data_IF_130140113665
#
_entry.id   IF_130140113665
#
_cell.length_a   1.000
_cell.length_b   1.000
_cell.length_c   1.000
_cell.angle_alpha   90.00
_cell.angle_beta   90.00
_cell.angle_gamma   90.00
#
_symmetry.space_group_name_H-M   'P 1'
#
loop_
_entity.id
_entity.type
_entity.pdbx_description
1 polymer ?
#
# COMPACT_ATOMS: atom_id res chain seq x y z
N UNK A 1 5.68 7.81 -12.50
CA UNK A 1 4.71 6.87 -12.77
C UNK A 1 4.58 5.84 -11.42
N UNK A 2 3.15 5.59 -11.12
CA UNK A 2 3.38 4.86 -9.91
C UNK A 2 3.94 3.60 -9.76
N UNK A 3 4.40 3.07 -9.03
CA UNK A 3 4.54 1.94 -8.88
C UNK A 3 3.72 0.59 -8.41
N UNK A 4 3.25 -0.16 -9.13
CA UNK A 4 2.42 -1.26 -8.94
C UNK A 4 3.06 -2.58 -7.83
N UNK A 5 2.09 -2.72 -7.29
CA UNK A 5 2.17 -3.95 -6.21
C UNK A 5 1.15 -5.17 -6.37
N UNK A 6 0.73 -6.33 -6.65
CA UNK A 6 -0.29 -7.37 -6.59
C UNK A 6 -0.11 -8.05 -5.71
N UNK A 7 -1.58 -8.24 -4.97
CA UNK A 7 -1.59 -8.81 -3.83
C UNK A 7 -2.77 -9.77 -4.19
N UNK A 8 -2.46 -11.24 -3.77
CA UNK A 8 -3.85 -12.06 -3.96
C UNK A 8 -4.20 -12.37 -2.61
N UNK A 9 -5.61 -12.05 -2.55
CA UNK A 9 -6.41 -12.32 -1.45
C UNK A 9 -6.15 -13.79 -1.26
N UNK A 10 -6.14 -14.00 0.37
CA UNK A 10 -6.24 -15.31 0.38
C UNK A 10 -7.32 -15.48 1.58
N UNK A 11 -7.41 -16.61 2.19
CA UNK A 11 -8.37 -17.07 3.15
C UNK A 11 -8.08 -16.51 4.41
N UNK A 12 -7.02 -16.59 4.85
CA UNK A 12 -6.21 -15.80 6.27
C UNK A 12 -6.51 -14.28 6.18
N UNK A 13 -7.12 -13.30 5.04
CA UNK A 13 -6.95 -11.90 4.87
C UNK A 13 -8.20 -11.82 5.38
N UNK A 14 -9.54 -12.86 5.37
CA UNK A 14 -10.86 -12.10 5.29
C UNK A 14 -11.24 -12.42 7.04
N UNK A 15 -12.51 -12.06 7.16
CA UNK A 15 -13.43 -11.04 8.24
C UNK A 15 -14.39 -12.40 8.70
N UNK A 16 -15.25 -12.52 9.60
CA UNK A 16 -16.46 -13.36 9.47
C UNK A 16 -17.49 -12.99 8.02
N UNK A 17 -17.42 -12.29 7.52
CA UNK A 17 -18.35 -11.86 6.36
C UNK A 17 -17.52 -12.42 5.26
N UNK A 18 -16.80 -13.02 5.02
CA UNK A 18 -15.82 -13.67 3.72
C UNK A 18 -15.07 -12.44 3.01
N UNK A 19 -15.42 -11.08 3.98
CA UNK A 19 -14.31 -10.01 2.81
C UNK A 19 -13.37 -10.14 3.79
N UNK A 20 -12.08 -8.86 2.84
CA UNK A 20 -11.02 -8.22 3.27
C UNK A 20 -11.13 -8.03 4.51
N UNK A 21 -10.50 -8.48 5.89
CA UNK A 21 -10.66 -7.54 7.11
C UNK A 21 -9.66 -6.14 6.69
N UNK A 22 -10.53 -5.24 7.51
CA UNK A 22 -9.69 -3.65 7.53
C UNK A 22 -8.49 -3.54 7.63
N UNK A 23 -8.18 -4.23 8.55
CA UNK A 23 -6.80 -4.59 8.97
C UNK A 23 -5.80 -4.52 8.13
N UNK A 24 -5.87 -5.66 7.55
CA UNK A 24 -5.54 -6.23 6.48
C UNK A 24 -5.01 -5.01 5.14
N UNK A 25 -5.91 -4.23 4.81
CA UNK A 25 -5.63 -3.24 3.77
C UNK A 25 -4.93 -2.47 3.76
N UNK A 26 -4.27 -2.16 5.70
CA UNK A 26 -3.41 -1.71 5.75
C UNK A 26 -1.62 -1.93 5.82
N UNK A 27 -1.89 -3.59 6.21
CA UNK A 27 -0.51 -4.16 5.77
C UNK A 27 -0.14 -4.60 4.23
N UNK A 28 -1.28 -4.57 3.55
CA UNK A 28 -1.49 -4.36 2.06
C UNK A 28 -0.29 -3.30 1.33
N UNK A 29 -1.00 -2.31 1.89
CA UNK A 29 -0.74 -0.94 1.63
C UNK A 29 0.98 -0.53 2.41
N UNK A 30 1.22 -1.20 3.58
CA UNK A 30 2.20 -1.13 3.74
C UNK A 30 3.53 -2.02 2.85
N UNK A 31 2.92 -3.44 2.14
CA UNK A 31 3.65 -4.12 1.97
C UNK A 31 4.00 -3.48 0.67
N UNK A 32 3.36 -2.74 -0.64
CA UNK A 32 3.48 -2.00 -1.36
C UNK A 32 4.29 -0.58 -1.42
N UNK A 33 4.73 -0.03 0.09
CA UNK A 33 5.54 0.75 0.32
C UNK A 33 6.67 0.65 0.14
N UNK A 34 7.02 -0.50 0.98
CA UNK A 34 8.13 -1.36 1.15
C UNK A 34 8.60 -2.01 -0.31
N UNK A 35 7.74 -2.04 -1.15
CA UNK A 35 8.20 -2.59 -3.32
C UNK A 35 8.46 -1.40 -3.56
N UNK A 36 8.13 -0.11 -3.55
CA UNK A 36 8.64 0.75 -3.82
C UNK A 36 9.85 1.64 -3.49
N UNK A 37 10.14 1.19 -1.99
CA UNK A 37 11.08 1.45 -1.78
C UNK A 37 12.78 0.59 -2.27
N UNK A 38 12.39 -0.77 -2.17
CA UNK A 38 13.17 -1.61 -2.48
C UNK A 38 13.55 -1.41 -3.86
N UNK A 39 12.47 -0.79 -4.81
CA UNK A 39 13.13 -0.45 -5.59
C UNK A 39 13.65 0.57 -6.49
N UNK A 40 14.32 0.97 -5.19
CA UNK A 40 15.55 2.12 -5.50
C UNK A 40 15.57 3.12 -4.67
N UNK A 41 15.06 3.46 -3.78
CA UNK A 41 14.91 4.86 -3.35
C UNK A 41 15.25 4.50 -1.75
N UNK A 42 14.98 3.10 -1.32
CA UNK A 42 15.45 2.64 0.23
C UNK A 42 16.90 3.25 0.76
N UNK A 43 17.92 3.39 -0.45
CA UNK A 43 19.22 3.26 -0.42
C UNK A 43 19.68 4.82 0.00
N UNK A 44 18.85 5.77 -0.79
CA UNK A 44 18.74 6.97 -0.70
C UNK A 44 17.87 7.51 0.34
N UNK A 45 16.76 7.46 1.00
CA UNK A 45 16.48 8.07 2.30
C UNK A 45 17.74 7.47 3.14
N UNK A 46 17.91 6.04 3.19
CA UNK A 46 18.90 5.96 4.55
C UNK A 46 20.21 7.06 4.30
N UNK A 47 20.66 6.99 3.24
CA UNK A 47 22.43 8.00 2.94
C UNK A 47 21.76 9.36 3.34
N UNK A 48 20.15 9.60 3.33
CA UNK A 48 20.19 11.10 3.75
C UNK A 48 19.82 11.14 5.16
N UNK A 49 19.87 9.87 5.76
CA UNK A 49 19.84 10.03 6.97
C UNK A 49 18.31 10.16 8.08
N UNK A 50 17.47 9.46 6.77
CA UNK A 50 16.30 10.00 6.92
C UNK A 50 15.37 8.52 7.56
N UNK A 51 14.72 8.81 8.86
CA UNK A 51 13.80 7.38 9.26
C UNK A 51 12.03 7.82 8.44
N UNK A 52 12.00 7.05 8.54
CA UNK A 52 10.73 6.97 7.59
C UNK A 52 9.79 6.16 8.17
N UNK A 53 8.56 6.93 9.20
CA UNK A 53 7.80 6.61 9.93
C UNK A 53 6.29 7.27 9.66
N UNK A 54 5.33 6.79 9.23
CA UNK A 54 3.82 6.86 9.41
C UNK A 54 3.28 7.86 10.32
N UNK A 55 3.38 9.24 10.31
CA UNK A 55 2.37 10.15 11.08
C UNK A 55 0.73 10.18 10.93
N UNK A 56 0.37 9.78 9.61
CA UNK A 56 -1.18 9.53 9.36
C UNK A 56 -1.56 9.37 8.52
N UNK A 57 -2.83 8.20 8.77
CA UNK A 57 -3.25 7.71 7.55
C UNK A 57 -4.76 7.97 7.18
N UNK A 58 -5.06 8.39 6.11
CA UNK A 58 -6.64 8.81 5.50
C UNK A 58 -6.56 7.73 4.39
N UNK A 59 -7.88 7.06 5.16
CA UNK A 59 -8.03 5.64 3.82
C UNK A 59 -9.78 5.90 3.87
N UNK A 60 -9.78 5.38 2.46
CA UNK A 60 -11.26 5.04 2.25
C UNK A 60 -11.40 3.99 1.75
N UNK A 61 -12.84 3.38 2.11
CA UNK A 61 -12.91 1.70 1.99
C UNK A 61 -14.07 1.87 0.97
N UNK A 62 -14.07 1.87 -0.22
CA UNK A 62 -14.81 2.20 -1.18
C UNK A 62 -15.72 0.51 -1.56
N UNK A 63 -15.11 0.16 -1.74
CA UNK A 63 -15.49 -1.63 -2.23
C UNK A 63 -14.72 -3.00 -1.32
N UNK A 64 -15.51 -3.68 -0.68
CA UNK A 64 -14.56 -4.79 -0.38
C UNK A 64 -14.29 -5.77 -1.47
N UNK A 65 -13.13 -6.57 -1.01
CA UNK A 65 -12.49 -7.55 -1.76
C UNK A 65 -12.75 -8.77 -0.92
N UNK A 66 -12.56 -9.86 -1.66
CA UNK A 66 -13.02 -11.64 -1.15
C UNK A 66 -11.67 -12.40 -1.87
N UNK A 67 -12.00 -13.78 -0.98
CA UNK A 67 -11.17 -14.49 -1.32
C UNK A 67 -10.92 -15.01 -3.28
N UNK A 68 -9.96 -15.33 -3.35
CA UNK A 68 -9.04 -15.03 -4.84
C UNK A 68 -9.20 -13.95 -5.60
N UNK A 69 -9.60 -12.95 -5.23
CA UNK A 69 -9.09 -11.48 -6.26
C UNK A 69 -8.14 -10.94 -5.68
N UNK A 70 -7.32 -10.43 -7.31
CA UNK A 70 -5.92 -9.94 -7.40
C UNK A 70 -6.41 -8.32 -7.26
N UNK A 71 -5.53 -8.04 -5.93
CA UNK A 71 -5.25 -6.42 -6.11
C UNK A 71 -4.70 -6.10 -6.50
N UNK A 72 -4.47 -4.69 -7.34
CA UNK A 72 -3.59 -3.75 -7.74
C UNK A 72 -3.24 -2.67 -6.80
N UNK A 73 -1.97 -2.27 -6.40
CA UNK A 73 -1.85 -1.13 -5.38
C UNK A 73 -0.93 -0.27 -6.33
N UNK A 74 -1.22 0.63 -6.56
CA UNK A 74 -0.62 1.79 -7.07
C UNK A 74 -0.11 2.76 -6.33
N UNK A 75 1.35 2.83 -5.92
CA UNK A 75 1.58 4.04 -5.07
C UNK A 75 2.63 4.89 -5.80
N UNK A 76 2.52 5.78 -5.60
CA UNK A 76 3.42 7.24 -5.80
C UNK A 76 3.72 7.96 -4.69
N UNK A 77 4.68 9.07 -4.65
CA UNK A 77 5.30 10.09 -3.69
C UNK A 77 4.31 11.07 -4.36
N UNK A 78 3.56 11.90 -3.37
CA UNK A 78 2.66 13.00 -3.80
C UNK A 78 3.41 14.30 -3.48
N UNK A 79 4.06 14.34 -2.62
CA UNK A 79 4.53 15.75 -2.14
C UNK A 79 5.86 15.32 -1.22
N UNK A 80 6.86 15.83 -1.67
CA UNK A 80 7.80 15.76 -0.33
C UNK A 80 8.15 17.33 -0.23
N UNK A 81 7.85 17.39 1.48
CA UNK A 81 8.13 18.84 2.42
C UNK A 81 9.57 18.36 3.03
N UNK A 82 9.57 19.50 3.55
CA UNK A 82 11.32 19.41 4.47
C UNK A 82 11.05 18.44 5.16
N UNK A 83 9.82 18.03 6.15
CA UNK A 83 10.33 17.21 7.25
C UNK A 83 9.13 15.91 7.17
N UNK A 84 8.38 16.01 5.84
CA UNK A 84 7.36 14.97 5.39
C UNK A 84 7.22 14.60 4.49
N UNK A 85 6.60 13.59 3.35
CA UNK A 85 6.24 13.12 2.77
C UNK A 85 4.91 13.07 2.70
N UNK A 86 4.16 12.86 1.46
CA UNK A 86 2.87 11.91 0.99
C UNK A 86 2.70 11.81 0.15
N UNK A 87 2.18 10.16 0.65
CA UNK A 87 2.40 9.23 -0.22
C UNK A 87 1.37 8.85 -0.63
N UNK A 88 0.44 8.87 -1.70
CA UNK A 88 -1.14 8.41 -1.80
C UNK A 88 -0.54 6.92 -3.15
N UNK A 89 -1.94 6.14 -2.19
CA UNK A 89 -1.89 4.60 -2.83
C UNK A 89 -3.35 4.69 -3.14
N UNK A 90 -3.53 3.91 -4.23
CA UNK A 90 -4.81 3.24 -4.83
C UNK A 90 -4.97 1.72 -4.68
N UNK A 91 -6.11 0.99 -4.63
CA UNK A 91 -6.27 -0.30 -4.47
C UNK A 91 -7.15 -0.59 -5.70
N UNK A 92 -7.05 -0.84 -6.81
CA UNK A 92 -7.96 -1.38 -7.64
C UNK A 92 -8.00 -3.33 -7.68
N UNK A 93 -9.34 -3.72 -8.54
CA UNK A 93 -9.28 -5.03 -9.15
C UNK A 93 -8.55 -5.20 -10.25
N UNK A 94 -7.75 -6.85 -10.32
CA UNK A 94 -7.24 -6.75 -11.61
C UNK A 94 -8.37 -7.98 -12.34
N UNK A 95 -8.97 -6.67 -13.28
CA UNK A 95 -10.22 -8.00 -14.04
C UNK A 95 -9.65 -8.32 -15.23
N UNK A 96 -10.16 -9.93 -14.99
CA UNK A 96 -9.49 -10.68 -16.23
C UNK A 96 -11.03 -10.80 -17.11
#
# INVERSE_FOLDING_TARGET
MPHCTEIKVRGYHLDLYGHVNNARYLEFLEAARWDLLEGGNLAWFMQQGYALVVSRIDIRYLRPATMGDTLQIATRLDRLLPRAGIIVQQITWQDN
#
